data_IF_099016138730
#
_entry.id   IF_099016138730
#
_cell.length_a   1.000
_cell.length_b   1.000
_cell.length_c   1.000
_cell.angle_alpha   90.00
_cell.angle_beta   90.00
_cell.angle_gamma   90.00
#
_symmetry.space_group_name_H-M   'P 1'
#
loop_
_entity.id
_entity.type
_entity.pdbx_description
1 polymer ?
#
# COMPACT_ATOMS: atom_id res chain seq x y z
N UNK A 1 9.15 8.69 15.20
CA UNK A 1 9.02 7.01 15.18
C UNK A 1 7.68 6.88 15.48
N UNK A 2 7.08 5.77 14.95
CA UNK A 2 5.58 4.85 15.48
C UNK A 2 5.55 4.25 16.74
N UNK A 3 4.84 3.89 17.12
CA UNK A 3 4.70 3.50 18.58
C UNK A 3 4.80 2.40 19.03
N UNK A 4 5.17 1.55 17.71
CA UNK A 4 5.53 0.18 17.91
C UNK A 4 7.27 0.27 17.56
N UNK A 5 7.84 1.20 16.83
CA UNK A 5 9.10 1.18 16.37
C UNK A 5 10.28 0.54 17.57
N UNK A 6 11.04 0.01 17.11
CA UNK A 6 12.26 -0.50 18.41
C UNK A 6 13.01 0.54 19.02
N UNK A 7 13.12 1.72 19.11
CA UNK A 7 13.69 2.92 19.40
C UNK A 7 12.35 3.11 20.63
N UNK A 8 10.94 3.54 20.21
CA UNK A 8 10.41 3.83 21.36
C UNK A 8 9.50 2.99 22.48
N UNK A 9 9.50 1.37 22.20
CA UNK A 9 9.97 0.49 22.73
C UNK A 9 11.38 0.08 24.23
N UNK A 10 12.07 0.57 23.33
CA UNK A 10 13.49 0.93 24.33
C UNK A 10 13.55 1.83 25.52
N UNK A 11 13.19 3.15 24.57
CA UNK A 11 12.91 3.98 25.23
C UNK A 11 11.64 4.09 26.90
N UNK A 12 10.78 3.32 26.40
CA UNK A 12 9.47 3.20 28.00
C UNK A 12 10.08 1.76 28.46
N UNK A 13 11.28 1.42 28.35
CA UNK A 13 11.10 0.41 29.41
C UNK A 13 11.04 0.69 30.62
N UNK A 14 11.84 1.92 31.21
CA UNK A 14 11.81 2.22 32.18
C UNK A 14 11.14 3.45 32.61
N UNK A 15 10.06 3.64 31.47
CA UNK A 15 9.32 5.06 31.53
C UNK A 15 8.02 4.53 31.94
N UNK A 16 6.69 4.88 32.41
CA UNK A 16 5.59 4.42 32.84
C UNK A 16 4.29 5.08 31.69
N UNK A 17 5.29 6.73 31.24
CA UNK A 17 4.06 7.05 30.53
C UNK A 17 4.39 7.12 29.06
N UNK A 18 5.76 6.82 29.00
CA UNK A 18 5.85 6.64 27.68
C UNK A 18 4.71 5.07 27.30
N UNK A 19 5.01 4.45 27.95
CA UNK A 19 4.23 3.24 28.10
C UNK A 19 2.76 3.21 27.55
N UNK A 20 2.34 4.11 28.40
CA UNK A 20 0.87 4.10 28.56
C UNK A 20 0.87 4.74 26.85
N UNK A 21 1.44 6.06 26.85
CA UNK A 21 1.20 6.65 25.27
C UNK A 21 1.25 5.37 24.27
N UNK A 22 2.10 4.41 24.20
CA UNK A 22 2.38 3.54 23.40
C UNK A 22 1.25 2.66 23.05
N UNK A 23 0.38 2.18 24.51
CA UNK A 23 -0.67 1.60 24.55
C UNK A 23 -2.14 2.29 24.29
N UNK A 24 -1.75 3.88 24.33
CA UNK A 24 -2.67 4.89 23.34
C UNK A 24 -2.99 4.96 21.91
N UNK A 25 -1.42 4.80 21.56
CA UNK A 25 -1.39 4.48 20.40
C UNK A 25 -1.77 3.58 19.44
N UNK A 26 -1.78 2.68 20.00
CA UNK A 26 -2.12 1.30 19.73
C UNK A 26 -3.36 0.83 19.58
N UNK A 27 -4.40 1.52 20.77
CA UNK A 27 -5.50 1.35 20.98
C UNK A 27 -6.54 1.96 19.22
N UNK A 28 -5.85 3.19 19.34
CA UNK A 28 -6.23 4.05 17.93
C UNK A 28 -6.42 3.11 16.53
N UNK A 29 -7.46 3.97 15.67
CA UNK A 29 -7.37 2.99 14.77
C UNK A 29 -6.01 3.26 14.11
N UNK A 30 -5.77 2.07 12.89
CA UNK A 30 -4.99 1.40 11.73
C UNK A 30 -5.43 2.51 10.64
N UNK A 31 -6.12 2.65 10.27
CA UNK A 31 -7.16 3.49 9.34
C UNK A 31 -6.07 4.57 8.97
N UNK A 32 -5.91 4.78 7.29
CA UNK A 32 -5.18 6.11 7.09
C UNK A 32 -5.82 7.45 7.34
N UNK A 33 -7.51 7.29 7.05
CA UNK A 33 -8.24 8.06 6.60
C UNK A 33 -8.63 8.96 8.23
N UNK A 34 -8.70 7.81 8.98
CA UNK A 34 -9.42 8.10 10.58
C UNK A 34 -7.89 8.82 10.91
N UNK A 35 -6.79 8.50 10.59
CA UNK A 35 -5.36 9.17 11.61
C UNK A 35 -5.15 10.55 10.66
N UNK A 36 -5.63 10.67 9.60
CA UNK A 36 -5.84 12.57 8.54
C UNK A 36 -6.13 13.33 9.53
N UNK A 37 -7.83 12.90 10.17
CA UNK A 37 -8.44 13.68 10.65
C UNK A 37 -8.31 13.56 12.26
N UNK A 38 -7.56 12.95 12.83
CA UNK A 38 -7.71 12.76 14.29
C UNK A 38 -6.28 13.94 14.48
N UNK A 39 -6.61 14.29 16.05
CA UNK A 39 -6.05 15.22 16.53
C UNK A 39 -4.24 14.55 16.76
N UNK A 40 -3.34 15.74 16.47
CA UNK A 40 -1.74 14.92 16.70
C UNK A 40 -1.38 15.31 17.77
N UNK A 41 -0.76 13.53 17.94
CA UNK A 41 0.10 13.56 19.30
C UNK A 41 1.06 13.40 19.38
N UNK A 42 2.03 13.61 19.90
CA UNK A 42 3.13 12.84 20.25
C UNK A 42 3.90 13.37 22.02
N UNK A 43 5.01 12.32 22.16
CA UNK A 43 5.82 11.91 23.83
C UNK A 43 6.85 12.39 22.69
N UNK A 44 7.79 12.82 23.89
CA UNK A 44 9.18 13.14 23.35
C UNK A 44 9.96 11.64 24.56
N UNK A 45 10.68 10.51 23.61
CA UNK A 45 11.67 10.01 24.11
C UNK A 45 12.36 9.87 25.17
N UNK A 46 13.14 11.35 25.07
CA UNK A 46 14.45 11.80 25.80
C UNK A 46 15.53 11.13 24.68
N UNK A 47 15.39 10.88 24.12
CA UNK A 47 16.87 10.50 22.69
C UNK A 47 16.94 10.94 21.64
N UNK A 48 18.12 11.35 21.12
CA UNK A 48 18.34 12.09 19.96
C UNK A 48 19.53 11.28 18.87
N UNK A 49 19.31 12.05 18.35
CA UNK A 49 20.20 11.20 16.45
C UNK A 49 20.71 12.39 15.62
N UNK A 50 21.91 11.61 15.19
CA UNK A 50 22.48 13.30 15.20
C UNK A 50 22.03 12.97 13.62
N UNK A 51 21.91 14.44 12.83
CA UNK A 51 21.75 14.67 11.67
C UNK A 51 23.06 14.28 10.85
N UNK A 52 22.75 13.56 9.68
CA UNK A 52 23.45 13.07 8.65
C UNK A 52 24.64 14.02 7.96
N UNK A 53 24.14 15.17 7.62
CA UNK A 53 24.64 16.03 7.02
C UNK A 53 25.44 17.13 8.09
N UNK A 54 24.56 17.99 9.15
CA UNK A 54 25.37 18.86 9.48
C UNK A 54 25.58 18.10 11.18
N UNK A 55 25.48 16.92 11.52
CA UNK A 55 25.77 15.96 13.07
C UNK A 55 25.14 16.91 14.18
N UNK A 56 24.13 18.32 13.93
CA UNK A 56 23.40 18.18 14.79
C UNK A 56 22.56 17.17 15.44
N UNK A 57 21.82 17.20 17.05
CA UNK A 57 21.18 16.13 17.31
C UNK A 57 19.93 16.80 17.25
N UNK A 58 19.24 15.80 16.79
CA UNK A 58 17.41 15.93 16.83
C UNK A 58 17.00 15.12 17.39
N UNK A 59 16.30 15.67 18.34
CA UNK A 59 15.00 15.03 19.26
C UNK A 59 14.21 13.46 18.46
N UNK A 60 14.74 12.94 19.44
CA UNK A 60 13.23 11.25 18.93
C UNK A 60 12.36 11.70 19.87
N UNK A 61 11.21 11.88 18.94
CA UNK A 61 9.58 11.62 19.26
C UNK A 61 8.84 10.77 18.63
N UNK A 62 8.28 10.27 19.78
CA UNK A 62 6.48 9.13 18.91
C UNK A 62 5.93 9.93 18.46
N UNK A 63 4.76 9.87 17.75
CA UNK A 63 3.78 10.98 17.48
C UNK A 63 2.75 9.18 16.56
N UNK A 64 1.40 9.65 17.27
CA UNK A 64 0.24 8.46 16.42
C UNK A 64 -0.14 9.12 15.03
N UNK A 65 0.58 9.51 14.47
CA UNK A 65 0.43 9.71 12.93
C UNK A 65 1.24 9.10 12.16
N UNK A 66 2.42 8.56 12.76
CA UNK A 66 3.84 8.03 12.28
C UNK A 66 3.11 6.28 12.21
N UNK A 67 3.13 5.80 11.02
CA UNK A 67 2.84 4.07 11.03
C UNK A 67 3.88 3.50 10.80
N UNK A 68 4.09 2.20 11.50
CA UNK A 68 5.32 1.48 11.75
C UNK A 68 5.60 0.65 10.32
N UNK A 69 4.52 0.67 9.00
CA UNK A 69 3.62 -0.36 7.89
C UNK A 69 5.07 1.15 6.79
N UNK A 70 5.05 2.58 7.04
CA UNK A 70 5.79 3.63 6.27
C UNK A 70 7.27 3.26 6.48
N UNK A 71 7.77 2.66 5.54
CA UNK A 71 9.36 2.41 5.67
C UNK A 71 10.34 1.82 6.49
N UNK A 72 10.71 2.24 7.59
CA UNK A 72 11.06 1.81 8.76
C UNK A 72 10.32 2.18 10.23
N UNK A 73 9.21 2.70 9.68
CA UNK A 73 8.01 3.25 11.12
C UNK A 73 9.54 4.53 11.80
N UNK A 74 10.33 4.89 11.02
CA UNK A 74 10.63 6.27 11.27
C UNK A 74 10.83 6.87 10.19
N UNK A 75 10.15 8.23 10.63
CA UNK A 75 9.96 9.61 10.07
C UNK A 75 11.20 10.75 10.13
N UNK A 76 12.16 11.42 9.55
CA UNK A 76 12.53 12.96 9.37
C UNK A 76 11.57 14.04 9.25
N UNK A 77 11.14 14.31 10.03
CA UNK A 77 9.65 15.21 10.41
C UNK A 77 10.57 16.77 9.74
N UNK A 78 9.79 17.34 8.70
CA UNK A 78 10.29 18.47 7.84
C UNK A 78 9.20 19.95 8.57
N UNK A 79 8.96 20.04 9.53
CA UNK A 79 8.33 20.86 10.05
C UNK A 79 8.04 22.41 9.53
N UNK A 80 8.47 22.85 8.62
CA UNK A 80 8.57 24.49 7.82
C UNK A 80 7.91 23.81 6.44
N UNK A 81 8.10 22.72 6.12
CA UNK A 81 7.62 22.37 4.80
C UNK A 81 6.34 21.26 4.96
N UNK A 82 5.84 21.15 5.76
CA UNK A 82 4.99 19.77 5.83
C UNK A 82 3.68 20.17 6.84
N UNK A 83 2.54 20.96 6.47
CA UNK A 83 1.61 21.21 7.69
C UNK A 83 1.32 20.39 9.07
N UNK A 84 1.36 19.02 8.40
CA UNK A 84 1.45 18.04 10.17
C UNK A 84 2.47 18.40 10.79
N UNK A 85 3.65 17.96 10.37
CA UNK A 85 5.05 18.42 11.22
C UNK A 85 4.86 19.95 11.92
N UNK A 86 4.44 20.79 11.03
CA UNK A 86 4.42 22.18 11.14
C UNK A 86 3.40 22.56 12.67
N UNK A 87 2.27 21.84 12.65
CA UNK A 87 1.30 21.92 13.58
C UNK A 87 1.94 21.28 14.83
N UNK A 88 2.25 20.04 14.96
CA UNK A 88 3.20 18.97 16.13
C UNK A 88 4.50 20.26 16.41
N UNK A 89 4.85 20.77 15.47
CA UNK A 89 6.49 21.48 16.18
C UNK A 89 5.90 22.42 16.60
N UNK A 90 4.69 23.62 16.46
CA UNK A 90 4.19 24.52 16.88
C UNK A 90 3.88 24.04 18.51
N UNK A 91 2.83 23.04 18.15
CA UNK A 91 1.94 22.22 19.54
C UNK A 91 3.22 22.07 21.01
N UNK A 92 4.15 21.44 20.32
CA UNK A 92 4.92 20.96 21.40
C UNK A 92 6.51 21.95 21.72
N UNK A 93 6.32 22.87 20.86
CA UNK A 93 7.80 23.92 21.40
C UNK A 93 8.85 23.79 20.20
N UNK A 94 8.98 22.81 19.21
CA UNK A 94 10.27 22.39 18.16
C UNK A 94 10.26 23.34 17.86
N UNK A 95 11.99 23.15 17.55
CA UNK A 95 12.31 24.09 16.42
C UNK A 95 11.85 24.59 15.02
N UNK A 96 11.44 25.05 14.68
CA UNK A 96 10.60 25.36 13.05
C UNK A 96 11.81 25.63 11.99
N UNK A 97 12.45 25.25 11.14
CA UNK A 97 13.87 26.17 10.05
C UNK A 97 13.28 25.99 8.83
N UNK A 98 13.44 27.18 8.29
CA UNK A 98 12.81 27.54 7.01
C UNK A 98 14.23 26.12 6.23
N UNK A 99 13.85 25.32 5.26
CA UNK A 99 14.89 24.99 4.26
C UNK A 99 14.92 25.00 2.80
N UNK A 100 13.51 25.82 2.41
CA UNK A 100 13.04 26.29 0.98
C UNK A 100 12.45 27.28 1.21
N UNK A 101 13.54 28.20 0.16
CA UNK A 101 12.72 29.35 -0.12
C UNK A 101 12.04 29.53 -1.45
N UNK A 102 10.69 28.78 -1.00
CA UNK A 102 9.56 29.13 -2.29
C UNK A 102 9.24 30.19 -2.39
N UNK A 103 9.47 31.09 -3.57
CA UNK A 103 8.89 32.18 -3.78
C UNK A 103 6.97 32.08 -3.02
N UNK A 104 6.59 32.40 -2.06
CA UNK A 104 4.98 33.04 -2.51
C UNK A 104 4.57 33.62 -3.10
N UNK A 105 3.29 33.77 -3.73
CA UNK A 105 2.68 34.39 -4.05
C UNK A 105 2.35 35.70 -3.43
N UNK A 106 3.24 36.65 -3.81
CA UNK A 106 3.40 37.98 -3.22
C UNK A 106 4.71 38.31 -2.32
N UNK A 107 5.98 37.53 -2.46
CA UNK A 107 7.04 37.77 -2.04
C UNK A 107 7.07 37.58 -0.56
N UNK A 108 6.17 37.31 0.47
CA UNK A 108 5.63 36.83 1.88
C UNK A 108 6.96 36.27 2.21
N UNK A 109 7.32 36.64 3.45
CA UNK A 109 8.38 35.88 4.26
C UNK A 109 8.00 34.69 5.11
N UNK A 110 8.58 33.92 5.52
CA UNK A 110 8.16 32.96 6.49
C UNK A 110 8.13 33.07 7.57
N UNK A 111 6.85 32.68 7.72
CA UNK A 111 6.76 32.98 9.61
C UNK A 111 6.17 31.48 10.12
N UNK A 112 7.03 31.11 11.05
CA UNK A 112 7.03 30.16 11.61
C UNK A 112 5.95 29.82 12.54
N UNK A 113 4.70 30.75 13.00
CA UNK A 113 3.46 30.98 13.89
C UNK A 113 2.14 30.25 12.92
N UNK A 114 2.15 30.69 11.77
CA UNK A 114 0.87 30.54 11.02
C UNK A 114 1.66 29.78 9.55
N UNK A 115 1.07 28.82 9.58
CA UNK A 115 1.42 28.12 8.41
C UNK A 115 0.59 28.29 6.90
N UNK A 116 1.15 28.26 5.75
CA UNK A 116 1.00 29.09 4.46
C UNK A 116 1.07 28.01 3.61
N UNK A 117 -0.15 27.81 2.84
CA UNK A 117 0.17 26.63 1.88
C UNK A 117 1.14 26.41 0.93
N UNK A 118 1.80 27.82 0.24
CA UNK A 118 2.97 27.65 -0.06
C UNK A 118 4.19 27.25 0.29
N UNK A 119 4.26 27.10 1.98
CA UNK A 119 5.23 26.22 2.71
C UNK A 119 5.76 24.59 1.91
N UNK A 120 4.49 24.21 1.63
CA UNK A 120 4.69 22.67 1.17
C UNK A 120 5.02 22.82 -0.38
N UNK A 121 5.66 23.38 -1.06
CA UNK A 121 5.47 23.74 -2.42
C UNK A 121 7.61 23.51 -2.36
N UNK A 122 7.61 22.31 -3.74
CA UNK A 122 9.11 21.70 -3.58
C UNK A 122 9.85 22.86 -4.71
N UNK A 123 8.74 23.73 -5.21
CA UNK A 123 9.31 25.21 -5.90
C UNK A 123 10.26 26.37 -5.42
N UNK A 124 11.66 26.20 -5.10
CA UNK A 124 12.05 26.91 -4.76
C UNK A 124 13.76 26.18 -4.61
N UNK A 125 14.77 27.30 -3.73
CA UNK A 125 16.27 27.03 -3.66
C UNK A 125 15.90 26.48 -2.13
N UNK A 126 17.63 25.50 -1.95
CA UNK A 126 17.39 25.25 -0.73
C UNK A 126 18.55 26.44 0.51
N UNK A 127 17.93 27.10 1.46
CA UNK A 127 18.29 27.73 2.51
C UNK A 127 18.70 27.41 3.39
N UNK A 128 19.58 27.56 4.47
CA UNK A 128 19.83 27.44 5.68
C UNK A 128 20.22 25.36 5.92
N UNK A 129 20.79 25.14 4.70
CA UNK A 129 20.93 23.58 4.59
C UNK A 129 22.41 23.25 4.27
N UNK A 130 23.89 24.42 5.20
CA UNK A 130 25.17 24.03 4.84
C UNK A 130 25.32 24.54 2.80
N UNK A 131 26.07 23.08 2.48
CA UNK A 131 26.91 23.32 1.57
C UNK A 131 25.83 22.76 0.48
N UNK A 132 24.31 22.70 0.74
CA UNK A 132 23.65 22.35 -0.24
C UNK A 132 22.80 23.45 -0.85
N UNK A 133 22.70 25.17 0.12
CA UNK A 133 21.95 26.23 -0.26
C UNK A 133 22.19 26.55 -1.90
N UNK A 134 21.29 26.97 -1.86
CA UNK A 134 21.34 27.25 -3.40
C UNK A 134 20.61 26.26 -4.57
N UNK A 135 20.80 25.53 -4.09
CA UNK A 135 19.80 24.05 -5.30
C UNK A 135 18.66 23.84 -5.44
N UNK A 136 18.62 23.44 -6.64
CA UNK A 136 16.70 23.66 -6.51
C UNK A 136 16.51 21.90 -5.45
N UNK A 137 15.45 21.22 -5.68
CA UNK A 137 14.60 19.87 -5.43
C UNK A 137 15.66 18.80 -5.81
N UNK A 138 15.92 18.35 -7.56
CA UNK A 138 16.15 17.44 -7.95
C UNK A 138 17.85 17.96 -7.76
N UNK A 139 18.48 18.83 -7.68
CA UNK A 139 20.14 18.54 -7.57
C UNK A 139 20.56 18.61 -6.33
N UNK A 140 20.10 19.44 -5.57
CA UNK A 140 19.71 18.82 -4.30
C UNK A 140 19.57 17.22 -3.80
N UNK A 141 18.70 16.76 -3.90
CA UNK A 141 18.51 15.09 -3.80
C UNK A 141 20.00 14.34 -4.55
N UNK A 142 19.73 14.87 -5.61
CA UNK A 142 21.26 13.95 -6.08
C UNK A 142 22.50 14.21 -5.36
N UNK A 143 22.66 15.43 -4.95
CA UNK A 143 23.64 16.19 -4.05
C UNK A 143 23.72 15.04 -2.65
N UNK A 144 22.47 15.36 -1.98
CA UNK A 144 22.10 14.15 -1.23
C UNK A 144 22.68 12.57 -0.68
N UNK A 145 22.28 12.13 -2.17
CA UNK A 145 22.12 10.76 -2.19
C UNK A 145 23.74 10.73 -2.67
N UNK A 146 24.64 11.35 -3.37
CA UNK A 146 25.56 11.26 -3.74
C UNK A 146 27.08 11.32 -2.73
N UNK A 147 26.43 11.97 -1.41
CA UNK A 147 27.20 12.50 0.07
C UNK A 147 27.04 11.41 0.48
N UNK A 148 25.40 10.62 1.17
CA UNK A 148 25.41 9.90 1.87
C UNK A 148 25.05 8.18 1.85
N UNK A 149 25.28 8.08 0.24
CA UNK A 149 24.93 6.62 -0.33
C UNK A 149 25.89 5.79 -0.14
N UNK A 150 27.54 6.58 -0.43
CA UNK A 150 28.94 5.82 0.18
C UNK A 150 28.66 5.38 1.59
N UNK A 151 28.42 6.18 2.58
CA UNK A 151 28.42 6.06 3.67
C UNK A 151 27.24 5.05 4.35
N UNK A 152 26.69 4.53 3.45
CA UNK A 152 25.61 3.37 3.79
C UNK A 152 24.28 4.35 4.30
N UNK A 153 24.04 5.52 4.72
CA UNK A 153 23.21 6.13 5.65
C UNK A 153 22.10 7.14 4.57
N UNK A 154 21.59 6.82 3.55
CA UNK A 154 21.11 6.98 2.53
C UNK A 154 21.27 5.86 0.94
N UNK A 155 19.48 6.08 0.51
CA UNK A 155 19.64 4.49 -0.36
C UNK A 155 18.43 5.02 -1.13
N UNK A 156 18.56 4.74 -2.23
CA UNK A 156 17.29 5.04 -3.35
C UNK A 156 16.34 3.88 -2.96
N UNK A 157 15.08 4.07 -2.89
CA UNK A 157 13.79 3.31 -2.94
C UNK A 157 12.58 3.35 -3.63
N UNK A 158 12.36 2.27 -4.12
CA UNK A 158 11.08 3.06 -5.50
C UNK A 158 9.94 2.65 -4.15
N UNK A 159 8.83 3.11 -4.21
CA UNK A 159 7.90 2.88 -3.52
C UNK A 159 7.00 2.84 -4.07
N UNK A 160 5.75 2.47 -4.14
CA UNK A 160 4.45 2.00 -5.21
C UNK A 160 3.41 2.81 -4.13
N UNK A 161 2.71 3.66 -4.70
CA UNK A 161 1.37 4.42 -4.15
C UNK A 161 0.35 3.46 -3.91
N UNK A 162 0.38 2.61 -4.87
CA UNK A 162 -0.53 1.72 -4.72
C UNK A 162 -0.20 0.39 -3.27
N UNK A 163 -0.77 -0.15 -2.66
CA UNK A 163 -0.43 -0.63 -1.53
C UNK A 163 -1.37 -1.99 -2.21
N UNK A 164 -0.45 -3.07 -1.71
CA UNK A 164 -1.10 -4.52 -1.63
C UNK A 164 -2.38 -4.67 -1.15
N UNK A 165 -3.41 -5.83 -1.62
CA UNK A 165 -4.41 -5.99 -1.49
C UNK A 165 -4.60 -7.10 -1.05
N UNK A 166 -5.33 -8.16 -0.29
CA UNK A 166 -5.69 -9.43 -0.59
C UNK A 166 -6.78 -9.55 -1.69
N UNK A 167 -6.55 -10.57 -2.30
CA UNK A 167 -7.87 -11.31 -3.03
C UNK A 167 -8.67 -12.33 -2.43
N UNK A 168 -8.11 -13.28 -1.12
CA UNK A 168 -8.83 -14.22 -0.42
C UNK A 168 -9.66 -13.79 0.38
N UNK A 169 -11.09 -14.56 0.46
CA UNK A 169 -12.46 -14.33 0.97
C UNK A 169 -12.67 -15.61 1.96
N UNK A 170 -12.98 -15.30 3.01
CA UNK A 170 -13.54 -16.45 3.95
C UNK A 170 -15.13 -16.74 3.81
N UNK A 171 -15.40 -16.79 2.44
CA UNK A 171 -16.61 -17.15 2.34
C UNK A 171 -16.96 -17.58 0.88
N UNK A 172 -17.96 -17.99 1.06
CA UNK A 172 -18.89 -19.45 -0.14
C UNK A 172 -18.61 -19.05 -1.74
N UNK A 173 -19.25 -17.58 -1.30
CA UNK A 173 -19.11 -17.17 -2.36
C UNK A 173 -18.38 -16.13 -3.61
N UNK A 174 -17.99 -16.89 -4.59
CA UNK A 174 -16.90 -16.61 -5.43
C UNK A 174 -16.03 -17.66 -6.08
N UNK A 175 -14.79 -17.19 -6.92
CA UNK A 175 -14.27 -18.96 -7.69
C UNK A 175 -13.35 -19.09 -6.57
N UNK A 176 -13.54 -20.58 -6.28
CA UNK A 176 -12.07 -21.42 -5.59
C UNK A 176 -10.92 -21.21 -5.87
N UNK A 177 -9.92 -20.67 -5.00
CA UNK A 177 -8.68 -20.89 -5.19
C UNK A 177 -7.98 -22.37 -5.31
N UNK A 178 -7.77 -22.19 -6.27
CA UNK A 178 -7.12 -23.50 -6.80
C UNK A 178 -5.75 -24.03 -6.27
N UNK A 179 -5.65 -24.03 -4.94
CA UNK A 179 -4.34 -24.26 -4.24
C UNK A 179 -4.97 -25.63 -2.92
N UNK A 180 -3.79 -26.36 -2.56
CA UNK A 180 -3.56 -27.44 -1.97
C UNK A 180 -2.99 -26.83 -0.90
N UNK A 181 -3.07 -26.41 0.67
CA UNK A 181 -2.39 -26.93 2.30
C UNK A 181 -1.73 -27.99 2.24
N UNK A 182 -0.21 -28.25 2.33
CA UNK A 182 0.18 -29.35 2.61
C UNK A 182 1.52 -28.83 3.94
N UNK A 183 1.48 -29.80 4.97
CA UNK A 183 2.13 -30.02 6.31
C UNK A 183 4.03 -29.64 5.63
N UNK A 184 3.94 -30.91 4.71
CA UNK A 184 5.14 -31.67 4.31
C UNK A 184 5.94 -30.52 3.02
N UNK A 185 5.12 -30.01 1.98
CA UNK A 185 4.64 -29.41 0.45
C UNK A 185 4.98 -28.01 1.37
N UNK A 186 3.99 -27.46 1.62
CA UNK A 186 3.46 -26.39 1.85
C UNK A 186 2.51 -25.99 1.14
N UNK A 187 2.23 -24.59 0.33
CA UNK A 187 1.21 -24.71 -0.88
C UNK A 187 1.80 -25.07 -1.76
N UNK A 188 0.65 -25.69 -2.51
CA UNK A 188 0.79 -26.79 -3.74
C UNK A 188 -0.39 -26.19 -5.01
N UNK A 189 -0.26 -25.92 -6.68
CA UNK A 189 -1.29 -25.77 -7.26
C UNK A 189 -1.82 -27.36 -7.16
N UNK A 190 -3.22 -26.87 -7.38
CA UNK A 190 -4.42 -28.02 -7.84
C UNK A 190 -3.46 -28.14 -9.37
N UNK A 191 -3.54 -29.71 -10.03
CA UNK A 191 -3.11 -30.41 -10.99
C UNK A 191 -4.13 -29.46 -11.87
N UNK A 192 -3.76 -29.44 -13.34
CA UNK A 192 -4.65 -28.82 -14.18
C UNK A 192 -5.43 -29.91 -15.04
N UNK A 193 -5.31 -31.11 -14.87
CA UNK A 193 -6.03 -32.32 -15.13
C UNK A 193 -7.36 -32.21 -14.07
N UNK A 194 -6.81 -31.77 -12.72
CA UNK A 194 -7.98 -31.18 -11.85
C UNK A 194 -8.85 -29.94 -11.68
N UNK A 195 -8.55 -29.23 -13.00
CA UNK A 195 -9.49 -28.12 -12.37
C UNK A 195 -10.75 -28.48 -13.75
N UNK A 196 -11.68 -27.35 -13.64
CA UNK A 196 -11.90 -26.40 -12.18
C UNK A 196 -12.07 -27.08 -10.79
N UNK A 197 -11.64 -26.09 -9.99
CA UNK A 197 -12.77 -26.58 -8.48
C UNK A 197 -13.64 -26.09 -8.64
N UNK A 198 -14.47 -26.86 -8.48
CA UNK A 198 -16.01 -26.59 -8.30
C UNK A 198 -16.36 -26.39 -6.75
N UNK A 199 -17.52 -25.63 -6.74
CA UNK A 199 -18.25 -25.41 -5.33
C UNK A 199 -19.49 -26.11 -5.45
N UNK A 200 -19.04 -27.13 -4.11
CA UNK A 200 -20.05 -27.59 -4.13
C UNK A 200 -21.90 -27.13 -3.89
N UNK A 201 -23.21 -27.68 -4.23
CA UNK A 201 -24.40 -26.56 -4.79
C UNK A 201 -24.95 -27.08 -3.65
N UNK A 202 -25.24 -27.98 -2.47
CA UNK A 202 -25.76 -28.31 -1.44
C UNK A 202 -25.44 -27.49 -0.61
N UNK A 203 -24.55 -26.90 -0.22
CA UNK A 203 -23.95 -25.84 0.72
C UNK A 203 -25.45 -25.27 1.17
N UNK A 204 -26.19 -24.97 2.96
CA UNK A 204 -26.73 -24.24 3.39
C UNK A 204 -25.65 -23.34 4.40
N UNK A 205 -26.07 -22.31 4.17
CA UNK A 205 -25.35 -21.35 5.33
C UNK A 205 -26.38 -21.31 6.80
N UNK A 206 -25.45 -21.49 7.40
CA UNK A 206 -26.11 -21.43 8.94
C UNK A 206 -25.50 -20.04 9.69
N UNK A 207 -25.02 -19.09 9.22
CA UNK A 207 -24.37 -17.61 9.78
C UNK A 207 -23.19 -17.73 10.72
N UNK A 208 -22.25 -18.92 10.55
CA UNK A 208 -20.92 -18.80 11.17
C UNK A 208 -19.87 -19.33 10.65
N UNK A 209 -19.33 -18.24 9.98
CA UNK A 209 -18.20 -18.62 8.75
C UNK A 209 -18.63 -19.20 7.86
N UNK A 210 -17.29 -19.44 7.11
CA UNK A 210 -17.18 -19.90 5.62
C UNK A 210 -17.55 -21.34 5.96
N UNK A 211 -19.22 -21.75 5.05
CA UNK A 211 -19.61 -23.27 4.48
C UNK A 211 -18.56 -24.05 4.74
N UNK A 212 -17.68 -23.81 3.66
CA UNK A 212 -16.57 -24.69 2.80
C UNK A 212 -15.62 -25.78 3.78
N UNK A 213 -15.58 -24.46 4.89
CA UNK A 213 -13.96 -25.21 6.13
C UNK A 213 -14.99 -25.93 7.05
N UNK A 214 -16.37 -26.41 6.79
CA UNK A 214 -17.01 -27.09 7.37
C UNK A 214 -17.85 -28.40 6.63
N UNK A 215 -16.77 -28.35 5.06
CA UNK A 215 -17.10 -29.77 4.49
C UNK A 215 -15.89 -30.59 4.34
N UNK A 216 -15.80 -31.57 5.43
CA UNK A 216 -14.57 -32.49 5.04
C UNK A 216 -14.28 -33.19 3.49
N UNK A 217 -15.70 -33.14 2.51
CA UNK A 217 -15.68 -33.79 1.40
C UNK A 217 -15.19 -32.73 0.17
N UNK A 218 -15.11 -31.48 0.45
CA UNK A 218 -14.69 -30.88 -0.18
C UNK A 218 -12.83 -29.93 0.13
N UNK A 219 -12.68 -30.16 1.47
CA UNK A 219 -11.17 -29.90 1.86
C UNK A 219 -10.02 -31.24 2.02
N UNK A 220 -10.68 -32.11 2.34
CA UNK A 220 -9.85 -33.14 2.41
C UNK A 220 -9.27 -33.81 0.74
N UNK A 221 -8.33 -33.88 0.66
CA UNK A 221 -7.41 -34.08 -0.46
C UNK A 221 -6.06 -34.84 0.11
N UNK A 222 -5.51 -35.49 -1.29
CA UNK A 222 -3.72 -35.76 -1.11
C UNK A 222 -3.20 -34.66 -1.82
N UNK A 223 -2.03 -34.48 -1.28
CA UNK A 223 -1.03 -33.67 -1.78
C UNK A 223 -0.60 -34.05 -3.15
N UNK A 224 -0.33 -33.03 -4.29
CA UNK A 224 -0.03 -33.79 -5.69
C UNK A 224 1.78 -33.85 -5.40
N UNK A 225 2.49 -33.25 -4.42
CA UNK A 225 3.80 -33.27 -4.96
C UNK A 225 4.10 -34.67 -3.71
N UNK A 226 3.37 -35.10 -2.74
CA UNK A 226 3.95 -36.47 -2.14
C UNK A 226 3.40 -36.91 -1.59
N UNK A 227 2.24 -37.17 -2.03
CA UNK A 227 0.64 -37.92 -2.26
C UNK A 227 0.09 -38.03 -0.37
N UNK A 228 0.74 -37.78 0.39
CA UNK A 228 0.26 -37.51 1.42
C UNK A 228 -1.10 -36.43 1.91
N UNK A 229 -1.83 -37.11 3.43
CA UNK A 229 -2.89 -35.77 3.39
C UNK A 229 -1.98 -34.80 3.32
N UNK A 230 -3.42 -33.61 2.53
CA UNK A 230 -3.85 -32.08 2.49
C UNK A 230 -4.91 -31.70 2.77
N UNK A 231 -4.52 -30.38 3.20
CA UNK A 231 -6.81 -29.18 2.63
C UNK A 231 -6.45 -28.44 1.80
N UNK A 232 -7.12 -28.81 0.42
CA UNK A 232 -7.61 -28.09 -0.12
C UNK A 232 -7.62 -26.54 0.69
N UNK A 233 -7.62 -25.46 -0.27
CA UNK A 233 -8.35 -24.39 0.29
C UNK A 233 -9.52 -23.95 -0.24
N UNK A 234 -9.83 -23.36 1.37
CA UNK A 234 -11.23 -23.09 0.99
C UNK A 234 -11.81 -21.68 1.01
N UNK A 235 -10.71 -20.54 0.96
CA UNK A 235 -11.47 -19.31 0.74
C UNK A 235 -11.22 -19.48 -0.60
N UNK A 236 -12.13 -18.63 -0.98
CA UNK A 236 -12.61 -18.08 -2.02
C UNK A 236 -12.37 -16.46 -3.17
N UNK A 237 -11.70 -15.88 -4.07
CA UNK A 237 -11.74 -14.82 -4.72
C UNK A 237 -12.77 -14.16 -4.38
N UNK A 238 -11.85 -12.70 -4.47
CA UNK A 238 -12.99 -11.92 -4.42
C UNK A 238 -13.95 -11.91 -5.78
N UNK A 239 -15.21 -11.66 -5.30
CA UNK A 239 -15.69 -11.50 -6.82
C UNK A 239 -15.16 -10.46 -8.06
N UNK A 240 -14.57 -9.35 -7.63
CA UNK A 240 -14.31 -8.71 -8.53
C UNK A 240 -12.90 -9.06 -9.35
N UNK A 241 -12.18 -10.10 -9.15
CA UNK A 241 -11.24 -10.90 -9.83
C UNK A 241 -12.09 -11.62 -11.09
N UNK A 242 -13.24 -12.47 -10.99
CA UNK A 242 -13.94 -13.02 -12.08
C UNK A 242 -14.68 -11.50 -12.94
N UNK A 243 -14.98 -10.64 -12.59
CA UNK A 243 -15.45 -9.46 -13.33
C UNK A 243 -14.15 -8.65 -13.92
N UNK A 244 -13.47 -8.80 -13.72
CA UNK A 244 -11.74 -8.40 -13.46
C UNK A 244 -11.71 -8.74 -15.56
N UNK A 245 -11.91 -9.67 -16.18
CA UNK A 245 -11.89 -10.10 -17.31
C UNK A 245 -13.02 -10.17 -18.07
N UNK A 246 -14.03 -10.49 -17.54
CA UNK A 246 -15.25 -10.47 -18.42
C UNK A 246 -15.64 -10.28 -19.85
N UNK A 247 -14.90 -8.96 -19.95
CA UNK A 247 -15.06 -8.16 -21.41
C UNK A 247 -14.48 -8.73 -22.13
N UNK A 248 -13.48 -9.07 -21.91
CA UNK A 248 -12.18 -10.58 -22.59
C UNK A 248 -13.34 -11.96 -23.21
N UNK A 249 -14.05 -12.19 -22.04
CA UNK A 249 -14.53 -13.72 -22.15
C UNK A 249 -15.64 -13.24 -23.41
N UNK A 250 -15.96 -12.30 -23.21
CA UNK A 250 -17.33 -11.87 -24.39
C UNK A 250 -16.88 -12.05 -25.95
N UNK A 251 -15.77 -12.04 -25.99
CA UNK A 251 -15.12 -11.74 -27.45
C UNK A 251 -15.39 -13.52 -28.25
N UNK A 252 -15.38 -14.01 -27.28
CA UNK A 252 -15.15 -15.79 -27.87
C UNK A 252 -16.28 -16.51 -26.50
N UNK A 253 -17.26 -16.07 -26.08
CA UNK A 253 -18.35 -16.86 -25.00
C UNK A 253 -17.96 -18.18 -24.79
N UNK A 254 -17.89 -18.96 -26.08
CA UNK A 254 -18.05 -20.33 -26.25
C UNK A 254 -17.07 -21.30 -26.23
N UNK A 255 -15.49 -20.46 -26.34
CA UNK A 255 -14.23 -21.26 -26.17
C UNK A 255 -14.09 -21.83 -24.94
N UNK A 256 -13.67 -23.12 -25.25
CA UNK A 256 -13.13 -23.65 -24.15
C UNK A 256 -11.63 -24.23 -23.97
N UNK A 257 -10.51 -23.34 -24.95
CA UNK A 257 -9.87 -23.72 -24.95
C UNK A 257 -8.80 -23.49 -23.94
N UNK A 258 -9.41 -22.25 -23.47
CA UNK A 258 -8.74 -21.09 -22.27
C UNK A 258 -9.62 -19.94 -22.04
N UNK A 259 -8.82 -18.79 -21.76
CA UNK A 259 -9.62 -17.62 -21.22
C UNK A 259 -10.57 -16.91 -22.06
N UNK A 260 -9.97 -16.51 -23.24
CA UNK A 260 -10.20 -15.91 -24.53
C UNK A 260 -9.48 -16.76 -25.54
N UNK A 261 -10.09 -16.69 -27.05
CA UNK A 261 -9.80 -17.04 -27.98
C UNK A 261 -8.86 -16.10 -28.68
N UNK A 262 -7.45 -16.52 -29.37
CA UNK A 262 -6.17 -15.35 -29.45
C UNK A 262 -6.71 -14.29 -30.63
N UNK A 263 -7.54 -14.90 -31.74
CA UNK A 263 -7.53 -14.15 -33.04
C UNK A 263 -9.25 -13.11 -32.50
N UNK A 264 -9.94 -13.51 -31.38
CA UNK A 264 -11.06 -12.74 -31.23
C UNK A 264 -10.30 -11.80 -30.10
N UNK A 265 -9.47 -11.85 -29.33
CA UNK A 265 -8.64 -11.08 -28.56
C UNK A 265 -8.05 -10.16 -29.36
N UNK A 266 -7.54 -10.08 -30.25
CA UNK A 266 -6.57 -9.72 -31.88
C UNK A 266 -7.94 -8.59 -32.37
N UNK A 267 -8.66 -8.94 -32.09
CA UNK A 267 -9.94 -7.84 -33.26
C UNK A 267 -10.68 -7.31 -31.86
N UNK A 268 -11.12 -7.50 -31.32
CA UNK A 268 -12.38 -7.08 -30.51
C UNK A 268 -11.66 -6.45 -28.93
N UNK A 269 -10.37 -6.59 -28.46
CA UNK A 269 -9.77 -5.43 -27.43
C UNK A 269 -8.26 -4.88 -28.31
N UNK A 270 -8.24 -3.58 -27.64
CA UNK A 270 -9.20 -2.92 -25.94
C UNK A 270 -10.24 -2.77 -26.76
N UNK A 271 -10.89 -3.06 -25.46
CA UNK A 271 -12.54 -2.21 -25.98
C UNK A 271 -12.60 -0.33 -25.83
N UNK A 272 -13.23 -0.29 -27.68
CA UNK A 272 -13.56 1.01 -28.08
C UNK A 272 -14.12 2.49 -26.60
N UNK A 273 -14.77 1.88 -26.42
CA UNK A 273 -15.54 2.44 -25.48
C UNK A 273 -16.05 1.81 -24.04
N UNK A 274 -15.77 1.91 -23.30
CA UNK A 274 -16.29 1.36 -21.44
C UNK A 274 -16.93 2.83 -21.02
N UNK A 275 -18.30 2.10 -20.38
CA UNK A 275 -18.76 3.37 -19.66
C UNK A 275 -19.56 2.56 -18.19
N UNK A 276 -19.46 3.29 -17.13
CA UNK A 276 -19.26 2.84 -15.79
C UNK A 276 -19.89 3.72 -14.66
N UNK A 277 -20.39 3.71 -13.23
CA UNK A 277 -20.13 4.47 -12.26
C UNK A 277 -18.30 5.06 -11.64
N UNK A 278 -18.66 6.10 -11.16
CA UNK A 278 -17.29 6.74 -10.70
C UNK A 278 -16.96 5.69 -10.02
N UNK A 279 -17.57 4.91 -8.68
CA UNK A 279 -17.17 4.63 -8.06
C UNK A 279 -16.05 3.31 -8.35
N UNK A 280 -16.38 2.87 -9.45
CA UNK A 280 -15.73 1.97 -10.28
C UNK A 280 -14.16 2.07 -10.36
N UNK A 281 -14.19 3.28 -10.12
CA UNK A 281 -12.71 3.65 -10.71
C UNK A 281 -11.44 3.49 -9.41
N UNK A 282 -11.73 2.59 -8.63
CA UNK A 282 -10.76 2.47 -7.70
C UNK A 282 -11.43 0.77 -6.90
N UNK A 283 -12.28 0.46 -7.77
CA UNK A 283 -13.15 -1.04 -7.62
C UNK A 283 -12.79 -1.69 -8.74
N UNK A 284 -13.75 -2.16 -9.79
CA UNK A 284 -13.57 -2.62 -10.92
C UNK A 284 -12.30 -2.44 -11.50
N UNK A 285 -12.30 -1.17 -11.98
CA UNK A 285 -11.06 -0.91 -13.27
C UNK A 285 -9.93 -1.17 -12.89
N UNK A 286 -9.24 -0.71 -11.18
CA UNK A 286 -8.06 -1.65 -11.00
C UNK A 286 -7.73 -3.20 -11.47
N UNK A 287 -8.80 -3.53 -10.90
CA UNK A 287 -8.50 -5.20 -10.92
C UNK A 287 -8.53 -5.24 -12.50
N UNK A 288 -9.52 -5.14 -13.22
CA UNK A 288 -9.51 -5.43 -15.05
C UNK A 288 -8.03 -4.39 -15.62
N UNK A 289 -7.68 -3.11 -15.29
CA UNK A 289 -6.24 -3.17 -15.86
C UNK A 289 -5.42 -3.90 -14.96
N UNK A 290 -5.22 -4.56 -14.09
CA UNK A 290 -4.57 -5.32 -13.23
C UNK A 290 -4.42 -6.69 -14.05
N UNK A 291 -5.56 -7.34 -14.03
CA UNK A 291 -6.11 -8.80 -14.57
C UNK A 291 -5.34 -8.49 -16.26
N UNK A 292 -5.55 -7.48 -16.76
CA UNK A 292 -5.22 -7.18 -18.45
C UNK A 292 -3.87 -7.43 -18.86
N UNK A 293 -3.33 -6.64 -17.69
CA UNK A 293 -1.48 -6.72 -17.91
C UNK A 293 -1.15 -7.98 -17.55
N UNK A 294 -1.81 -9.05 -16.05
CA UNK A 294 -1.24 -10.43 -16.22
C UNK A 294 -1.57 -11.29 -17.31
N UNK A 295 -2.54 -11.18 -17.94
CA UNK A 295 -3.62 -11.64 -19.33
C UNK A 295 -2.35 -11.47 -20.28
N UNK A 296 -1.93 -10.34 -20.77
CA UNK A 296 -0.84 -9.53 -21.58
C UNK A 296 0.55 -10.15 -21.44
N UNK A 297 0.73 -10.39 -20.21
CA UNK A 297 2.44 -11.05 -19.79
C UNK A 297 2.29 -12.52 -20.28
N UNK A 298 1.25 -13.35 -19.87
CA UNK A 298 0.97 -14.66 -20.07
C UNK A 298 0.84 -14.83 -21.92
N UNK A 299 0.69 -14.05 -22.78
CA UNK A 299 0.66 -13.39 -23.93
C UNK A 299 -0.67 -14.33 -24.29
N UNK A 300 -1.93 -14.04 -23.71
CA UNK A 300 -3.06 -14.07 -23.73
C UNK A 300 -4.26 -12.77 -24.70
N UNK A 301 -3.77 -11.90 -24.24
CA UNK A 301 -4.32 -10.53 -24.86
C UNK A 301 -3.00 -9.55 -25.53
N UNK A 302 -3.03 -8.68 -26.11
CA UNK A 302 -2.07 -7.73 -26.54
C UNK A 302 -2.79 -5.89 -25.62
N UNK A 303 -1.77 -5.51 -25.41
CA UNK A 303 -1.63 -3.99 -25.24
C UNK A 303 -1.38 -4.07 -24.04
N UNK A 304 -1.24 -2.77 -23.43
CA UNK A 304 -1.08 -2.31 -22.20
C UNK A 304 -2.68 -2.29 -20.94
N UNK A 305 -3.55 -1.77 -21.58
CA UNK A 305 -5.01 -1.58 -21.25
C UNK A 305 -6.29 -2.03 -21.86
N UNK A 306 -6.84 -2.38 -20.77
CA UNK A 306 -8.41 -3.28 -21.32
C UNK A 306 -9.17 -2.24 -22.14
N UNK A 307 -9.39 -0.88 -22.10
CA UNK A 307 -10.06 -0.37 -22.31
C UNK A 307 -9.67 1.23 -23.22
N UNK A 308 -9.62 1.56 -24.62
CA UNK A 308 -9.41 2.56 -25.22
C UNK A 308 -10.28 4.36 -24.62
N UNK A 309 -11.32 3.94 -24.61
CA UNK A 309 -12.28 5.25 -23.87
C UNK A 309 -12.69 4.94 -22.46
N UNK A 310 -12.69 5.49 -21.68
CA UNK A 310 -13.09 5.64 -20.64
C UNK A 310 -14.51 6.71 -19.91
N UNK A 311 -15.70 6.22 -19.84
CA UNK A 311 -16.31 7.29 -19.33
C UNK A 311 -17.10 6.95 -17.73
N UNK A 312 -16.56 8.26 -16.95
CA UNK A 312 -17.48 7.22 -15.57
C UNK A 312 -18.85 8.21 -15.59
N UNK A 313 -19.47 7.94 -15.54
CA UNK A 313 -20.65 9.30 -14.84
C UNK A 313 -21.28 8.87 -13.35
N UNK A 314 -21.32 9.78 -13.12
CA UNK A 314 -22.58 10.03 -11.53
C UNK A 314 -23.85 9.84 -11.52
#
# INVERSE_FOLDING_TARGET
VAAEHPMALKAAENNAELKAFIEECRMGSVAEADLATAEKKGMATGLSVKHPVTGEEIPVWIANYVLMSYGSGAVMAVPAHDERDFEFANKYGLTIKQVIDAQGADDADFDAAQWQEWYGSKEGKLVNSAEFDGLDFQAAYDAFLAKLEPTTLASTKVQFRLRDWGVSRQRYWGCPIPMINCEKCGQVPVPEEQLPVVLPTDVVPDGSGNPLNKMPEFYQTSCPSCGGDARRETDTLDTFVESSWYYARYASPDFTGGLVKPEAAQTWLPVNQYIGGVEHAILHLLYARFFHKLMRDEGVVQGNEPFTNLSLIH
#
